data_IF_955295303578
#
_entry.id   IF_955295303578
#
_cell.length_a   1.000
_cell.length_b   1.000
_cell.length_c   1.000
_cell.angle_alpha   90.00
_cell.angle_beta   90.00
_cell.angle_gamma   90.00
#
_symmetry.space_group_name_H-M   'P 1'
#
loop_
_entity.id
_entity.type
_entity.pdbx_description
1 polymer ?
#
# COMPACT_ATOMS: atom_id res chain seq x y z
N UNK A 1 -20.17 -7.13 23.31
CA UNK A 1 -18.44 -7.60 22.88
C UNK A 1 -18.13 -6.22 21.91
N UNK A 2 -16.97 -5.19 22.42
CA UNK A 2 -16.49 -4.31 22.02
C UNK A 2 -15.69 -4.79 21.10
N UNK A 3 -15.79 -3.69 19.53
CA UNK A 3 -15.10 -3.91 18.51
C UNK A 3 -14.58 -2.84 18.14
N UNK A 4 -12.76 -2.99 17.64
CA UNK A 4 -12.36 -1.98 17.66
C UNK A 4 -11.64 -2.11 16.15
N UNK A 5 -11.73 -1.02 15.46
CA UNK A 5 -10.98 -0.29 13.96
C UNK A 5 -9.95 0.47 14.81
N UNK A 6 -8.65 -0.05 14.08
CA UNK A 6 -7.67 1.27 14.10
C UNK A 6 -6.82 1.41 12.67
N UNK A 7 -6.41 3.07 12.38
CA UNK A 7 -5.66 3.53 10.93
C UNK A 7 -4.71 3.15 11.74
N UNK A 8 -3.21 3.24 10.89
CA UNK A 8 -2.01 3.73 11.23
C UNK A 8 -1.19 3.92 10.05
N UNK A 9 -0.01 4.51 9.72
CA UNK A 9 0.75 4.82 8.55
C UNK A 9 2.07 3.62 9.01
N UNK A 10 1.91 2.61 8.09
CA UNK A 10 3.24 1.66 8.50
C UNK A 10 4.38 2.29 7.67
N UNK A 11 5.20 1.17 8.21
CA UNK A 11 7.11 1.34 7.65
C UNK A 11 6.63 1.03 6.28
N UNK A 12 5.75 0.47 5.82
CA UNK A 12 5.75 0.02 3.96
C UNK A 12 6.65 -0.70 3.07
N UNK A 13 6.78 -2.24 3.96
CA UNK A 13 7.12 -3.40 3.39
C UNK A 13 5.77 -3.98 2.29
N UNK A 14 7.09 -3.87 0.62
CA UNK A 14 5.93 -4.44 -0.09
C UNK A 14 5.72 -6.07 -0.15
N UNK A 15 6.90 -6.32 0.22
CA UNK A 15 7.45 -8.11 -0.25
C UNK A 15 6.39 -8.17 1.30
N UNK A 16 6.31 -8.13 2.49
CA UNK A 16 5.64 -8.37 3.34
C UNK A 16 4.50 -8.10 3.12
N UNK A 17 3.80 -7.29 2.58
CA UNK A 17 2.28 -7.16 2.20
C UNK A 17 2.10 -8.09 1.09
N UNK A 18 2.87 -8.54 0.01
CA UNK A 18 2.51 -9.42 -0.91
C UNK A 18 2.92 -10.77 -0.60
N UNK A 19 3.74 -10.80 0.85
CA UNK A 19 3.43 -12.17 1.06
C UNK A 19 4.94 -13.17 0.62
N UNK A 20 5.37 -12.07 -0.01
CA UNK A 20 7.17 -12.56 -0.65
C UNK A 20 8.21 -13.64 0.54
N UNK A 21 7.38 -12.75 1.72
CA UNK A 21 8.00 -13.34 3.04
C UNK A 21 6.96 -13.48 3.95
N UNK A 22 7.19 -14.26 5.21
CA UNK A 22 6.19 -14.18 6.21
C UNK A 22 7.02 -14.20 7.24
N UNK A 23 6.52 -13.04 8.42
CA UNK A 23 6.52 -12.58 9.70
C UNK A 23 6.07 -13.70 10.76
N UNK A 24 6.69 -13.59 11.75
CA UNK A 24 6.59 -15.12 13.02
C UNK A 24 5.35 -14.75 13.19
N UNK A 25 3.95 -13.32 13.25
CA UNK A 25 3.16 -13.40 13.92
C UNK A 25 2.18 -13.73 12.74
N UNK A 26 2.55 -14.28 11.14
CA UNK A 26 1.59 -14.33 10.47
C UNK A 26 1.45 -16.08 10.43
N UNK A 27 -0.01 -16.12 9.96
CA UNK A 27 -0.16 -17.48 10.47
C UNK A 27 -0.65 -18.04 9.05
N UNK A 28 0.54 -19.21 8.66
CA UNK A 28 1.26 -19.66 6.85
C UNK A 28 -0.17 -20.37 6.87
N UNK A 29 -1.46 -21.22 7.33
CA UNK A 29 -2.17 -22.02 7.33
C UNK A 29 -3.58 -21.56 6.50
N UNK A 30 -3.59 -19.78 7.18
CA UNK A 30 -4.56 -19.07 6.78
C UNK A 30 -3.93 -18.44 5.93
N UNK A 31 -2.99 -18.01 5.00
CA UNK A 31 -2.34 -17.08 3.92
C UNK A 31 -3.51 -17.76 2.83
N UNK A 32 -4.15 -18.22 2.85
CA UNK A 32 -4.48 -18.86 1.29
C UNK A 32 -6.12 -17.79 1.13
N UNK A 33 -6.64 -17.35 2.80
CA UNK A 33 -7.77 -16.24 2.82
C UNK A 33 -7.28 -14.98 2.80
N UNK A 34 -5.93 -14.82 1.96
CA UNK A 34 -5.64 -13.40 1.77
C UNK A 34 -6.53 -12.68 0.57
N UNK A 35 -6.33 -11.79 0.04
CA UNK A 35 -6.60 -10.86 -1.15
C UNK A 35 -5.78 -9.81 -1.52
N UNK A 36 -5.31 -10.13 -2.59
CA UNK A 36 -4.72 -9.02 -3.49
C UNK A 36 -5.32 -8.51 -4.10
N UNK A 37 -5.74 -7.08 -3.42
CA UNK A 37 -6.64 -6.38 -4.44
C UNK A 37 -5.64 -5.57 -5.52
N UNK A 38 -4.49 -5.29 -5.29
CA UNK A 38 -3.68 -4.73 -6.69
C UNK A 38 -2.46 -5.03 -5.72
N UNK A 39 -1.33 -5.22 -7.18
CA UNK A 39 -0.05 -5.05 -6.12
C UNK A 39 1.49 -4.98 -7.64
N UNK A 40 0.94 -3.52 -8.30
CA UNK A 40 1.42 -3.22 -9.00
C UNK A 40 3.49 -2.89 -8.52
N UNK A 41 3.98 -2.61 -9.46
CA UNK A 41 5.51 -2.10 -9.37
C UNK A 41 5.47 -0.93 -9.44
N UNK A 42 6.17 -0.32 -7.91
CA UNK A 42 5.93 1.00 -8.17
C UNK A 42 6.98 1.77 -9.17
N UNK A 43 7.97 1.26 -9.77
CA UNK A 43 9.05 1.72 -10.28
C UNK A 43 7.99 2.32 -11.79
N UNK A 44 6.64 1.39 -12.09
CA UNK A 44 6.57 0.73 -13.32
C UNK A 44 5.18 2.35 -13.25
N UNK A 45 4.32 2.35 -12.09
CA UNK A 45 3.95 3.59 -11.47
C UNK A 45 4.24 4.71 -11.80
N UNK A 46 5.73 5.24 -11.34
CA UNK A 46 6.35 6.64 -11.26
C UNK A 46 6.57 6.46 -12.88
N UNK A 47 6.60 5.97 -13.59
CA UNK A 47 7.29 6.37 -15.24
C UNK A 47 5.84 6.59 -15.80
N UNK A 48 4.62 5.80 -15.23
CA UNK A 48 3.30 5.55 -15.53
C UNK A 48 2.48 7.19 -15.37
N UNK A 49 2.94 7.61 -14.13
CA UNK A 49 2.38 8.72 -13.52
C UNK A 49 3.41 10.49 -13.95
N UNK A 50 4.42 10.28 -13.80
CA UNK A 50 5.74 11.07 -13.72
C UNK A 50 6.01 11.23 -15.05
N UNK A 51 6.59 10.40 -16.12
CA UNK A 51 7.61 10.70 -16.93
C UNK A 51 7.50 11.78 -18.32
N UNK A 52 5.97 11.73 -18.18
CA UNK A 52 5.51 13.18 -18.97
C UNK A 52 5.70 14.68 -18.57
N UNK A 53 5.84 14.67 -17.66
CA UNK A 53 5.62 15.65 -16.42
C UNK A 53 7.71 15.90 -16.46
N UNK A 54 8.22 15.06 -16.03
CA UNK A 54 9.73 14.88 -16.05
C UNK A 54 10.11 15.43 -17.26
N UNK A 55 9.52 14.54 -17.93
CA UNK A 55 10.12 15.27 -19.37
C UNK A 55 10.17 17.06 -19.60
N UNK A 56 9.17 17.12 -19.03
CA UNK A 56 8.82 19.00 -19.64
C UNK A 56 9.37 19.53 -18.58
N UNK A 57 10.07 18.90 -17.19
CA UNK A 57 10.66 19.97 -16.22
C UNK A 57 12.41 19.56 -17.12
N UNK A 58 12.43 19.04 -17.39
CA UNK A 58 13.90 18.68 -17.92
C UNK A 58 14.66 19.28 -19.27
N UNK A 59 12.98 18.88 -19.76
CA UNK A 59 13.48 20.38 -21.10
C UNK A 59 13.80 22.02 -20.68
N UNK A 60 13.03 22.36 -19.44
CA UNK A 60 13.44 23.82 -19.25
C UNK A 60 14.73 23.85 -18.07
N UNK A 61 15.25 22.73 -18.25
CA UNK A 61 16.45 22.89 -17.26
C UNK A 61 17.73 23.18 -18.45
N UNK A 62 18.23 24.21 -18.22
CA UNK A 62 19.88 24.34 -18.86
C UNK A 62 21.12 23.76 -18.57
N UNK A 63 20.79 23.41 -16.94
CA UNK A 63 21.84 23.07 -16.16
C UNK A 63 21.84 21.53 -16.04
N UNK A 64 22.95 20.55 -16.81
CA UNK A 64 22.73 19.47 -16.27
C UNK A 64 22.31 18.72 -15.21
N UNK A 65 23.04 19.00 -14.46
CA UNK A 65 22.98 18.68 -12.45
C UNK A 65 21.74 18.97 -11.96
N UNK A 66 20.88 19.93 -12.92
CA UNK A 66 19.53 19.95 -12.12
C UNK A 66 18.41 19.36 -12.71
N UNK A 67 18.95 18.43 -14.07
CA UNK A 67 17.78 17.24 -14.43
C UNK A 67 18.48 16.29 -13.79
N UNK A 68 16.80 15.64 -13.89
CA UNK A 68 16.54 14.70 -12.90
C UNK A 68 16.21 13.55 -14.32
N UNK A 69 17.15 12.31 -14.24
CA UNK A 69 17.29 10.96 -14.92
C UNK A 69 16.39 9.84 -14.80
N UNK A 70 15.84 9.83 -13.00
CA UNK A 70 15.03 8.70 -12.56
C UNK A 70 13.95 9.20 -11.65
N UNK A 71 13.13 9.66 -11.51
CA UNK A 71 12.36 10.50 -10.69
C UNK A 71 12.30 9.81 -9.08
N UNK A 72 11.75 8.03 -9.48
CA UNK A 72 11.79 7.03 -8.58
C UNK A 72 13.14 6.84 -7.54
N UNK A 73 14.09 7.32 -8.34
CA UNK A 73 15.37 7.09 -7.52
C UNK A 73 15.36 8.31 -6.80
N UNK A 74 15.56 9.49 -7.65
CA UNK A 74 15.10 11.03 -6.35
C UNK A 74 14.41 11.02 -5.49
N UNK A 75 13.17 10.24 -5.42
CA UNK A 75 12.49 10.60 -4.64
C UNK A 75 13.14 9.66 -3.01
N UNK A 76 13.01 8.22 -3.46
CA UNK A 76 14.05 7.01 -2.67
C UNK A 76 15.02 7.53 -1.98
N UNK A 77 15.72 8.61 -2.84
CA UNK A 77 17.40 8.62 -1.46
C UNK A 77 17.31 9.69 -1.55
N UNK A 78 16.14 10.79 -1.27
CA UNK A 78 15.56 11.37 -0.12
C UNK A 78 15.70 11.84 1.02
N UNK A 79 16.54 12.69 1.91
CA UNK A 79 15.73 12.47 3.20
C UNK A 79 14.47 13.10 3.85
N UNK A 80 13.60 13.74 3.30
CA UNK A 80 12.59 14.37 3.13
C UNK A 80 11.11 13.95 2.55
N UNK A 81 11.50 13.35 1.26
CA UNK A 81 10.23 12.47 0.69
C UNK A 81 10.42 11.39 0.83
N UNK A 82 9.05 10.61 0.64
CA UNK A 82 9.14 8.87 0.62
C UNK A 82 8.92 8.84 -0.68
N UNK A 83 9.04 7.24 -1.51
CA UNK A 83 8.35 7.04 -2.59
C UNK A 83 6.95 6.70 -2.53
N UNK A 84 6.88 5.64 -1.29
CA UNK A 84 4.85 5.59 -1.13
C UNK A 84 4.67 6.12 0.42
N UNK A 85 3.37 5.68 0.55
CA UNK A 85 3.01 5.90 2.11
C UNK A 85 2.18 4.62 2.30
N UNK A 86 2.48 4.24 3.49
CA UNK A 86 1.64 2.92 3.79
C UNK A 86 0.40 2.98 4.35
N UNK A 87 -0.76 2.70 4.75
CA UNK A 87 -1.40 2.75 5.29
C UNK A 87 -2.16 1.19 6.06
N UNK A 88 -2.11 1.21 7.11
CA UNK A 88 -2.70 -0.06 7.77
C UNK A 88 -3.68 -0.01 8.80
N UNK A 89 -4.81 -0.80 8.10
CA UNK A 89 -6.43 -0.94 8.50
C UNK A 89 -6.19 -2.10 9.87
N UNK A 90 -6.98 -2.17 10.59
CA UNK A 90 -7.25 -3.52 11.82
C UNK A 90 -8.62 -3.50 12.44
N UNK A 91 -9.11 -4.35 12.32
CA UNK A 91 -10.98 -4.64 12.95
C UNK A 91 -10.24 -5.63 13.92
N UNK A 92 -10.76 -5.37 15.39
CA UNK A 92 -11.04 -6.27 16.10
C UNK A 92 -9.25 -7.11 16.85
N UNK A 93 -9.29 -7.81 17.08
CA UNK A 93 -8.11 -8.96 17.91
C UNK A 93 -7.94 -10.14 17.68
N UNK A 94 -6.92 -10.61 17.81
CA UNK A 94 -6.88 -12.40 17.64
C UNK A 94 -7.90 -12.88 18.17
N UNK A 95 -7.86 -12.87 19.59
CA UNK A 95 -9.00 -13.70 20.21
C UNK A 95 -10.49 -13.16 19.70
N UNK A 96 -10.80 -12.07 19.22
CA UNK A 96 -12.40 -12.12 19.14
C UNK A 96 -12.49 -11.71 17.61
N UNK A 97 -11.86 -11.33 17.12
CA UNK A 97 -11.91 -11.41 15.46
C UNK A 97 -11.21 -12.58 14.19
N UNK A 98 -11.17 -13.91 14.60
CA UNK A 98 -10.94 -14.57 13.60
C UNK A 98 -11.17 -14.81 12.15
N UNK A 99 -10.22 -14.61 11.45
CA UNK A 99 -10.80 -14.66 10.30
C UNK A 99 -11.74 -15.86 9.70
N UNK A 100 -11.78 -17.02 10.50
CA UNK A 100 -13.07 -17.73 10.17
C UNK A 100 -14.22 -17.54 10.43
N UNK A 101 -14.27 -16.41 11.82
CA UNK A 101 -15.27 -16.75 12.56
C UNK A 101 -16.26 -15.67 11.93
N UNK A 102 -17.83 -15.71 12.54
CA UNK A 102 -18.47 -14.47 12.00
C UNK A 102 -17.93 -13.21 11.64
N UNK A 103 -17.20 -12.52 13.31
CA UNK A 103 -17.21 -11.16 13.12
C UNK A 103 -15.71 -11.09 12.13
N UNK A 104 -14.94 -12.39 11.78
CA UNK A 104 -13.87 -12.18 10.94
C UNK A 104 -14.38 -11.97 9.19
N UNK A 105 -15.27 -12.32 9.50
CA UNK A 105 -15.91 -12.52 8.11
C UNK A 105 -16.84 -11.23 7.92
N UNK A 106 -17.26 -10.57 9.10
CA UNK A 106 -17.97 -9.08 8.49
C UNK A 106 -17.13 -7.90 8.48
N UNK A 107 -15.66 -8.10 8.93
CA UNK A 107 -14.73 -7.03 9.14
C UNK A 107 -13.80 -6.86 7.72
N UNK A 108 -13.82 -8.59 7.05
CA UNK A 108 -13.65 -8.61 5.73
C UNK A 108 -14.64 -7.87 4.91
N UNK A 109 -15.97 -7.73 5.18
CA UNK A 109 -16.54 -6.82 3.92
C UNK A 109 -16.12 -5.42 4.58
N UNK A 110 -16.16 -5.16 5.84
CA UNK A 110 -15.87 -3.82 6.20
C UNK A 110 -14.86 -3.35 5.85
N UNK A 111 -13.65 -3.66 5.45
CA UNK A 111 -12.67 -3.63 5.00
C UNK A 111 -12.37 -3.46 3.15
N UNK A 112 -13.16 -4.28 2.43
CA UNK A 112 -12.97 -4.67 1.51
C UNK A 112 -14.18 -3.41 0.95
N UNK A 113 -15.39 -2.88 1.75
CA UNK A 113 -16.03 -1.70 1.19
C UNK A 113 -14.89 -0.31 1.55
N UNK A 114 -14.13 -0.36 2.62
CA UNK A 114 -13.09 0.44 2.58
C UNK A 114 -12.13 0.96 1.47
N UNK A 115 -11.66 -0.27 0.74
CA UNK A 115 -10.66 -0.57 0.03
C UNK A 115 -11.74 0.11 -1.21
N UNK A 116 -12.84 -0.42 -1.85
CA UNK A 116 -13.54 0.21 -2.97
C UNK A 116 -13.80 1.33 -3.32
N UNK A 117 -14.09 2.38 -1.99
CA UNK A 117 -14.35 3.38 -2.30
C UNK A 117 -13.38 4.46 -2.07
N UNK A 118 -11.69 3.89 -1.55
CA UNK A 118 -10.35 4.71 -1.39
C UNK A 118 -10.54 5.44 -2.31
N UNK A 119 -10.45 5.35 -3.69
CA UNK A 119 -9.80 6.04 -4.61
C UNK A 119 -10.48 6.97 -5.10
N UNK A 120 -11.82 7.01 -4.90
CA UNK A 120 -12.84 8.30 -5.15
C UNK A 120 -12.89 9.01 -3.80
N UNK A 121 -12.34 8.45 -2.59
CA UNK A 121 -12.48 9.66 -1.67
C UNK A 121 -10.99 10.64 -1.76
N UNK A 122 -10.06 9.61 -2.58
CA UNK A 122 -8.41 10.26 -2.48
C UNK A 122 -8.23 10.64 -4.19
N UNK A 123 -9.05 11.14 -4.61
CA UNK A 123 -8.45 11.63 -6.11
C UNK A 123 -6.98 11.76 -6.41
N UNK A 124 -6.57 12.35 -5.54
CA UNK A 124 -4.92 12.29 -5.90
C UNK A 124 -3.86 11.68 -5.24
N UNK A 125 -4.41 10.29 -4.70
CA UNK A 125 -3.46 9.60 -4.31
C UNK A 125 -3.60 8.35 -5.55
N UNK A 126 -2.97 7.36 -5.87
CA UNK A 126 -2.56 6.45 -6.73
C UNK A 126 -2.57 5.07 -5.56
N UNK A 127 -3.14 4.01 -5.62
CA UNK A 127 -3.35 2.78 -4.95
C UNK A 127 -2.63 2.04 -5.84
N UNK A 128 -1.51 1.71 -5.55
CA UNK A 128 -0.79 1.05 -6.38
C UNK A 128 -0.65 -0.55 -5.86
N UNK A 129 -0.52 -0.72 -4.38
CA UNK A 129 -0.82 -1.86 -3.88
C UNK A 129 -1.63 -2.50 -2.64
N UNK A 130 -2.39 -2.94 -2.57
CA UNK A 130 -3.35 -3.58 -1.57
C UNK A 130 -3.56 -4.46 -1.16
N UNK A 131 -3.73 -5.54 0.32
CA UNK A 131 -4.01 -6.80 0.34
C UNK A 131 -4.90 -6.89 1.63
N UNK A 132 -5.71 -7.65 1.78
CA UNK A 132 -6.33 -8.40 2.99
C UNK A 132 -5.82 -9.37 3.61
N UNK A 133 -5.24 -9.07 4.94
CA UNK A 133 -4.53 -10.22 5.51
C UNK A 133 -5.63 -10.92 6.48
N UNK A 134 -5.85 -12.08 5.68
CA UNK A 134 -6.21 -13.01 6.87
C UNK A 134 -6.25 -14.29 8.15
N UNK A 135 -4.34 -13.71 7.95
CA UNK A 135 -3.55 -14.88 8.17
C UNK A 135 -2.71 -14.57 9.40
#
# INVERSE_FOLDING_TARGET
MKRTISAMVGKGSVNHNSRKFKAENVDAERSHLNVDYCNENIKKVYHELFDEALARYNTKQTRADRKIANYYEKIRSSKQEKPFHELILQIGDKENMGAESENGQLAKQVLDAYYRGFQARNPNLYVFSAHLHMD
#
